data_IF_241306587277
#
_entry.id   IF_241306587277
#
_cell.length_a   1.000
_cell.length_b   1.000
_cell.length_c   1.000
_cell.angle_alpha   90.00
_cell.angle_beta   90.00
_cell.angle_gamma   90.00
#
_symmetry.space_group_name_H-M   'P 1'
#
loop_
_entity.id
_entity.type
_entity.pdbx_description
1 polymer ?
#
# COMPACT_ATOMS: atom_id res chain seq x y z
N UNK A 1 -11.52 7.50 18.76
CA UNK A 1 -10.46 8.37 18.78
C UNK A 1 -11.32 9.21 17.66
N UNK A 2 -11.52 10.14 16.67
CA UNK A 2 -11.59 10.57 15.32
C UNK A 2 -11.25 10.62 14.64
N UNK A 3 -10.89 9.88 13.21
CA UNK A 3 -9.92 9.32 12.26
C UNK A 3 -10.32 9.65 11.03
N UNK A 4 -9.65 10.31 10.42
CA UNK A 4 -10.02 10.84 8.72
C UNK A 4 -9.46 9.92 7.66
N UNK A 5 -9.92 9.55 6.98
CA UNK A 5 -9.15 8.00 6.09
C UNK A 5 -9.39 8.38 4.60
N UNK A 6 -8.51 8.88 3.86
CA UNK A 6 -8.50 8.59 2.25
C UNK A 6 -8.38 7.48 1.65
N UNK A 7 -8.99 7.38 0.78
CA UNK A 7 -8.52 5.84 -0.38
C UNK A 7 -9.38 4.18 1.17
N UNK A 8 -10.53 5.17 1.87
CA UNK A 8 -10.55 4.15 2.88
C UNK A 8 -11.60 2.95 2.33
N UNK A 9 -12.42 3.07 0.69
CA UNK A 9 -12.98 2.31 0.17
C UNK A 9 -12.40 1.57 -0.74
N UNK A 10 -11.09 1.81 -0.58
CA UNK A 10 -9.42 0.89 -1.55
C UNK A 10 -9.53 -0.43 -0.93
N UNK A 11 -8.89 -1.23 -1.49
CA UNK A 11 -8.76 -2.88 -0.84
C UNK A 11 -7.90 -2.93 0.20
N UNK A 12 -6.79 -1.98 0.70
CA UNK A 12 -6.59 -1.94 2.50
C UNK A 12 -7.92 -0.90 2.97
N UNK A 13 -7.62 0.01 2.32
CA UNK A 13 -8.55 0.92 3.07
C UNK A 13 -9.99 0.61 3.66
N UNK A 14 -10.99 -0.15 2.70
CA UNK A 14 -11.92 -0.69 3.38
C UNK A 14 -11.78 -1.90 4.74
N UNK A 15 -10.43 -2.82 4.52
CA UNK A 15 -10.76 -3.77 5.76
C UNK A 15 -9.36 -2.66 7.27
N UNK A 16 -9.55 -1.57 6.97
CA UNK A 16 -8.39 -0.89 7.84
C UNK A 16 -9.57 -0.21 8.20
N UNK A 17 -10.57 0.40 7.83
CA UNK A 17 -12.24 1.27 8.43
C UNK A 17 -12.83 -0.03 9.06
N UNK A 18 -12.74 -1.13 8.42
CA UNK A 18 -13.96 -1.71 9.47
C UNK A 18 -12.95 -2.07 10.76
N UNK A 19 -12.03 -2.25 10.63
CA UNK A 19 -11.23 -2.74 11.69
C UNK A 19 -11.09 -1.90 13.01
N UNK A 20 -10.69 -0.80 12.73
CA UNK A 20 -11.00 0.36 12.97
C UNK A 20 -12.55 0.86 14.02
N UNK A 21 -13.60 0.90 13.50
CA UNK A 21 -15.34 0.60 13.56
C UNK A 21 -15.28 -0.91 14.64
N UNK A 22 -14.37 -1.91 14.49
CA UNK A 22 -14.53 -2.70 15.60
C UNK A 22 -14.03 -2.29 16.84
N UNK A 23 -13.46 -1.50 16.93
CA UNK A 23 -12.32 -0.86 17.75
C UNK A 23 -12.89 0.91 18.55
N UNK A 24 -14.12 0.69 18.13
CA UNK A 24 -14.92 1.66 18.66
C UNK A 24 -14.28 3.13 18.14
N UNK A 25 -13.65 3.38 17.31
CA UNK A 25 -12.93 4.39 16.83
C UNK A 25 -14.21 4.63 15.61
N UNK A 26 -14.31 6.08 15.81
CA UNK A 26 -15.00 7.35 14.32
C UNK A 26 -14.35 7.46 13.58
N UNK A 27 -14.98 7.01 12.29
CA UNK A 27 -14.25 6.95 10.96
C UNK A 27 -15.10 7.84 10.24
N UNK A 28 -14.65 9.07 9.56
CA UNK A 28 -14.27 9.77 8.50
C UNK A 28 -13.88 9.40 7.32
N UNK A 29 -14.90 8.96 5.88
CA UNK A 29 -14.19 8.40 5.04
C UNK A 29 -14.60 9.71 3.83
N UNK A 30 -13.34 10.24 3.21
CA UNK A 30 -12.94 10.90 1.81
C UNK A 30 -13.44 9.77 0.84
N UNK A 31 -14.11 10.39 0.42
CA UNK A 31 -14.79 9.19 -1.15
C UNK A 31 -15.13 10.02 -2.17
N UNK A 32 -14.94 10.03 -3.29
CA UNK A 32 -15.90 10.61 -4.22
C UNK A 32 -17.39 10.46 -5.09
N UNK A 33 -17.37 9.31 -4.15
CA UNK A 33 -18.51 8.60 -4.57
C UNK A 33 -19.13 8.87 -2.71
N UNK A 34 -19.59 9.47 -2.03
CA UNK A 34 -20.37 9.04 -0.80
C UNK A 34 -21.01 8.10 -0.79
N UNK A 35 -21.89 8.12 -1.44
CA UNK A 35 -23.19 7.03 -1.27
C UNK A 35 -22.77 5.29 -1.53
N UNK A 36 -21.73 5.19 -2.41
CA UNK A 36 -21.19 3.67 -2.45
C UNK A 36 -20.23 3.44 -1.23
N UNK A 37 -20.01 4.40 -0.26
CA UNK A 37 -19.51 3.93 0.96
C UNK A 37 -20.29 3.02 1.82
N UNK A 38 -21.50 3.23 2.32
CA UNK A 38 -22.09 2.67 3.14
C UNK A 38 -22.27 1.57 2.38
N UNK A 39 -22.24 1.30 1.42
CA UNK A 39 -22.49 -0.08 0.88
C UNK A 39 -21.38 -1.11 0.67
N UNK A 40 -20.13 -0.53 0.72
CA UNK A 40 -18.50 -1.29 0.79
C UNK A 40 -18.43 -1.59 2.47
N UNK A 41 -18.49 -0.78 2.62
CA UNK A 41 -18.01 -0.57 4.17
C UNK A 41 -19.49 -0.75 5.46
N UNK A 42 -20.36 -0.28 5.33
CA UNK A 42 -21.58 -0.33 5.63
C UNK A 42 -21.72 1.41 6.87
N UNK A 43 -23.01 1.48 7.37
CA UNK A 43 -23.27 2.43 7.42
C UNK A 43 -22.96 3.62 9.26
N UNK A 44 -22.07 2.67 9.58
CA UNK A 44 -21.21 3.31 10.58
C UNK A 44 -20.22 4.52 10.25
N UNK A 45 -20.18 4.27 9.38
CA UNK A 45 -19.02 5.86 8.94
C UNK A 45 -19.74 7.39 8.36
N UNK A 46 -19.12 8.23 8.70
CA UNK A 46 -19.52 9.95 8.02
C UNK A 46 -18.67 9.63 6.78
N UNK A 47 -19.57 10.32 5.83
CA UNK A 47 -18.45 10.68 4.32
C UNK A 47 -18.23 11.58 4.40
N UNK A 48 -17.46 11.97 3.41
CA UNK A 48 -17.02 13.65 3.06
C UNK A 48 -16.30 13.44 1.41
N UNK A 49 -17.42 14.12 0.42
CA UNK A 49 -16.93 13.91 -0.94
C UNK A 49 -16.06 15.24 -1.51
N UNK A 50 -15.45 16.07 -0.35
CA UNK A 50 -14.22 16.78 -0.84
C UNK A 50 -13.68 17.61 0.50
N UNK A 51 -12.74 17.66 0.54
CA UNK A 51 -11.97 18.30 1.96
C UNK A 51 -12.32 19.50 2.20
N UNK A 52 -12.64 20.17 0.98
CA UNK A 52 -13.34 21.80 1.20
C UNK A 52 -14.55 21.92 1.97
N UNK A 53 -15.14 20.83 2.41
CA UNK A 53 -16.56 20.45 3.29
C UNK A 53 -15.59 20.89 4.43
N UNK A 54 -14.44 20.44 4.84
CA UNK A 54 -13.54 20.47 6.48
C UNK A 54 -13.41 21.93 6.80
N UNK A 55 -13.88 22.35 7.45
CA UNK A 55 -13.24 23.63 8.69
C UNK A 55 -12.73 23.78 9.72
N UNK A 56 -11.84 24.74 10.48
CA UNK A 56 -11.02 24.40 11.19
C UNK A 56 -11.55 23.97 12.46
N UNK A 57 -12.78 24.15 12.44
CA UNK A 57 -13.44 23.45 14.23
C UNK A 57 -13.45 21.85 13.64
N UNK A 58 -13.51 21.37 12.47
CA UNK A 58 -13.50 19.86 12.07
C UNK A 58 -11.85 19.47 12.96
N UNK A 59 -12.35 18.11 14.18
CA UNK A 59 -10.88 17.43 14.80
C UNK A 59 -11.17 16.05 14.50
N UNK A 60 -9.82 15.74 13.94
CA UNK A 60 -9.15 14.35 13.82
C UNK A 60 -8.24 14.22 14.41
N UNK A 61 -7.88 13.36 15.39
CA UNK A 61 -6.87 12.84 16.12
C UNK A 61 -5.61 12.14 15.41
N UNK A 62 -6.12 11.72 14.13
CA UNK A 62 -5.56 10.93 13.33
C UNK A 62 -5.97 10.97 11.98
N UNK A 63 -5.27 11.44 11.21
CA UNK A 63 -5.32 11.26 9.57
C UNK A 63 -4.67 10.36 8.77
N UNK A 64 -5.39 9.06 8.11
CA UNK A 64 -4.79 8.47 7.44
C UNK A 64 -4.89 8.63 5.72
N UNK A 65 -4.10 8.97 4.92
CA UNK A 65 -3.82 9.13 3.67
C UNK A 65 -3.65 8.15 2.68
N UNK A 66 -4.37 7.17 2.31
CA UNK A 66 -4.02 5.87 1.47
C UNK A 66 -4.53 6.12 0.15
N UNK A 67 -5.01 7.14 -0.17
CA UNK A 67 -5.96 7.43 -1.58
C UNK A 67 -4.95 7.37 -2.91
N UNK A 68 -5.33 7.31 -3.52
CA UNK A 68 -4.41 7.35 -5.12
C UNK A 68 -4.75 6.76 -6.35
N UNK A 69 -5.14 6.64 -7.62
CA UNK A 69 -4.99 6.35 -8.40
C UNK A 69 -4.85 4.55 -8.75
N UNK A 70 -5.37 3.81 -9.20
CA UNK A 70 -4.72 2.56 -9.39
C UNK A 70 -3.74 2.65 -10.40
N UNK A 71 -2.20 1.96 -10.36
CA UNK A 71 -1.22 2.38 -10.66
C UNK A 71 -0.70 0.86 -12.06
N UNK A 72 -1.33 0.28 -12.27
CA UNK A 72 -1.35 -1.07 -12.81
C UNK A 72 -2.60 -0.99 -13.62
N UNK A 73 -3.90 -0.17 -13.54
CA UNK A 73 -4.89 -0.87 -14.29
C UNK A 73 -5.09 -0.37 -15.90
N UNK A 74 -4.21 0.44 -16.02
CA UNK A 74 -4.13 1.78 -17.53
C UNK A 74 -2.71 1.41 -17.65
N UNK A 75 -2.73 1.74 -19.02
CA UNK A 75 -1.07 2.14 -19.86
C UNK A 75 -0.60 3.19 -19.19
N UNK A 76 1.12 3.45 -18.75
CA UNK A 76 1.35 4.62 -18.30
C UNK A 76 1.87 5.62 -19.68
N UNK A 77 0.83 6.71 -20.38
CA UNK A 77 0.73 7.93 -20.97
C UNK A 77 1.65 9.01 -19.70
N UNK A 78 2.04 9.92 -20.92
CA UNK A 78 2.48 11.07 -20.14
C UNK A 78 0.89 11.61 -19.00
N UNK A 79 -0.16 11.83 -19.89
CA UNK A 79 -1.49 12.00 -19.09
C UNK A 79 -2.05 10.70 -17.96
N UNK A 80 -1.81 9.91 -17.74
CA UNK A 80 -1.67 8.60 -16.97
C UNK A 80 -0.68 9.04 -15.92
N UNK A 81 0.39 9.48 -16.12
CA UNK A 81 1.32 9.35 -14.87
C UNK A 81 1.33 10.73 -14.36
N UNK A 82 0.13 11.43 -15.13
CA UNK A 82 0.24 13.32 -14.47
C UNK A 82 -1.12 12.70 -13.34
N UNK A 83 -2.04 12.09 -14.27
CA UNK A 83 -3.19 11.93 -13.38
C UNK A 83 -2.85 10.60 -11.77
N UNK A 84 -1.67 9.90 -11.91
CA UNK A 84 -1.33 8.66 -10.80
C UNK A 84 -0.75 9.92 -10.01
N UNK A 85 0.21 10.85 -10.41
CA UNK A 85 0.86 11.79 -9.65
C UNK A 85 -0.33 13.17 -8.79
N UNK A 86 -0.86 13.44 -9.62
CA UNK A 86 -1.84 14.33 -8.93
C UNK A 86 -2.87 13.95 -7.72
N UNK A 87 -3.73 12.87 -8.07
CA UNK A 87 -4.34 12.18 -7.18
C UNK A 87 -3.96 12.16 -5.60
N UNK A 88 -2.46 11.38 -6.14
CA UNK A 88 -1.34 12.05 -4.43
C UNK A 88 -1.16 12.99 -3.92
N UNK A 89 -0.55 13.66 -4.70
CA UNK A 89 0.23 14.76 -4.12
C UNK A 89 -0.64 15.93 -3.82
N UNK A 90 -1.58 16.01 -4.74
CA UNK A 90 -2.40 17.38 -4.91
C UNK A 90 -3.52 17.00 -3.24
N UNK A 91 -3.94 15.90 -3.21
CA UNK A 91 -4.43 15.25 -2.40
C UNK A 91 -3.93 15.58 -0.90
N UNK A 92 -2.78 15.22 -0.92
CA UNK A 92 -2.21 15.57 0.00
C UNK A 92 -1.53 16.62 0.62
N UNK A 93 -1.66 18.21 -0.17
CA UNK A 93 -1.16 19.38 -0.40
C UNK A 93 -2.18 19.56 0.15
N UNK A 94 -3.92 19.24 -0.21
CA UNK A 94 -5.35 19.72 0.58
C UNK A 94 -5.14 19.33 2.12
N UNK A 95 -4.79 17.85 2.25
CA UNK A 95 -4.67 17.25 3.46
C UNK A 95 -3.95 18.55 4.24
N UNK A 96 -2.75 18.76 3.80
CA UNK A 96 -1.66 19.68 4.71
C UNK A 96 -1.91 21.15 4.84
N UNK A 97 -3.07 21.52 3.85
CA UNK A 97 -3.76 22.69 4.16
C UNK A 97 -4.75 22.48 4.85
N UNK A 98 -5.50 21.77 5.18
CA UNK A 98 -6.27 21.91 6.49
C UNK A 98 -5.21 21.50 7.67
N UNK A 99 -4.44 20.57 7.64
CA UNK A 99 -3.66 20.53 8.65
C UNK A 99 -3.42 21.86 9.59
N UNK A 100 -2.68 23.17 8.38
CA UNK A 100 -2.24 23.76 8.62
C UNK A 100 -3.66 24.42 9.05
N UNK A 101 -4.66 24.71 8.77
CA UNK A 101 -5.65 25.76 9.00
C UNK A 101 -6.18 25.18 10.26
N UNK A 102 -6.71 23.88 10.90
CA UNK A 102 -7.10 23.29 11.76
C UNK A 102 -7.16 24.12 12.93
N UNK A 103 -7.76 24.32 14.13
CA UNK A 103 -7.66 24.94 15.25
C UNK A 103 -7.02 23.96 16.37
N UNK A 104 -7.31 22.58 16.32
CA UNK A 104 -6.73 21.55 16.44
C UNK A 104 -6.06 20.95 15.25
N UNK A 105 -4.51 20.76 15.88
CA UNK A 105 -3.94 19.84 15.04
C UNK A 105 -4.13 18.06 15.29
N UNK A 106 -4.13 17.78 13.90
CA UNK A 106 -3.59 16.12 14.59
C UNK A 106 -2.84 15.81 15.11
N UNK A 107 -2.73 14.47 15.76
CA UNK A 107 -1.12 14.00 16.60
C UNK A 107 -0.65 13.36 15.92
N UNK A 108 -1.48 12.41 14.85
CA UNK A 108 -1.12 11.45 13.65
C UNK A 108 -1.13 11.92 12.56
N UNK A 109 -0.24 11.86 11.08
CA UNK A 109 -0.88 11.25 10.05
C UNK A 109 -0.05 10.35 9.91
N UNK A 110 -0.68 9.27 9.19
CA UNK A 110 -0.59 8.12 8.62
C UNK A 110 -0.01 8.04 6.86
N UNK A 111 0.74 8.44 6.20
CA UNK A 111 1.02 8.56 4.82
C UNK A 111 1.22 7.45 3.65
N UNK A 112 0.28 6.60 3.19
CA UNK A 112 0.66 5.83 2.25
C UNK A 112 2.14 6.16 1.64
N UNK A 113 3.24 5.04 0.98
CA UNK A 113 4.00 5.20 -0.10
C UNK A 113 4.03 3.88 -0.67
N UNK A 114 4.69 3.63 -1.10
CA UNK A 114 5.48 2.43 -1.81
C UNK A 114 7.16 2.03 -1.66
N UNK A 115 7.22 0.42 -1.90
CA UNK A 115 8.56 0.17 -1.92
C UNK A 115 9.52 0.21 -3.37
N UNK A 116 8.52 1.00 -4.37
CA UNK A 116 9.45 1.76 -5.59
C UNK A 116 9.88 2.95 -5.44
N UNK A 117 10.19 3.49 -3.85
CA UNK A 117 10.43 4.16 -3.77
C UNK A 117 11.97 4.14 -3.88
N UNK A 118 12.60 2.47 -3.62
CA UNK A 118 13.86 2.54 -3.88
C UNK A 118 14.75 2.10 -5.42
N UNK A 119 13.63 2.31 -6.46
CA UNK A 119 13.82 1.32 -7.60
C UNK A 119 14.58 0.24 -7.79
N UNK A 120 14.76 -0.53 -9.15
CA UNK A 120 15.51 -1.56 -8.51
C UNK A 120 16.81 -1.54 -8.14
N UNK A 121 17.23 -2.52 -7.61
CA UNK A 121 18.74 -2.79 -6.54
C UNK A 121 19.20 -4.14 -7.20
N UNK A 122 18.38 -4.75 -7.85
CA UNK A 122 18.95 -6.29 -7.90
C UNK A 122 18.75 -6.88 -6.28
N UNK A 123 20.03 -7.59 -5.99
CA UNK A 123 20.13 -8.57 -4.94
C UNK A 123 20.54 -7.41 -3.69
N UNK A 124 20.55 -6.34 -3.43
CA UNK A 124 21.00 -5.47 -2.49
C UNK A 124 19.85 -5.12 -1.43
N UNK A 125 19.86 -5.59 -0.30
CA UNK A 125 19.10 -5.66 0.78
C UNK A 125 18.63 -4.23 0.97
N UNK A 126 17.32 -3.74 1.07
CA UNK A 126 16.60 -2.39 1.12
C UNK A 126 16.31 -2.08 2.50
N UNK A 127 16.78 -1.13 3.08
CA UNK A 127 16.23 -0.91 4.53
C UNK A 127 15.61 -0.14 4.70
N UNK A 128 14.78 0.71 5.72
CA UNK A 128 14.35 2.25 5.87
C UNK A 128 15.31 3.24 5.19
N UNK A 129 16.54 2.80 5.95
CA UNK A 129 17.08 4.28 5.33
C UNK A 129 18.57 4.20 4.18
N UNK A 130 17.72 3.23 3.13
CA UNK A 130 18.31 2.73 2.10
C UNK A 130 18.17 4.25 0.75
N UNK A 131 19.16 4.46 0.15
CA UNK A 131 19.22 5.79 -0.69
C UNK A 131 18.19 4.76 -1.86
N UNK A 132 17.36 5.65 -3.11
CA UNK A 132 17.04 5.00 -3.86
C UNK A 132 18.06 5.05 -4.93
N UNK A 133 18.26 3.97 -6.02
CA UNK A 133 19.24 4.08 -7.38
C UNK A 133 18.49 4.44 -8.62
N UNK A 134 17.52 4.83 -8.84
CA UNK A 134 17.16 5.14 -9.82
C UNK A 134 16.16 6.15 -9.51
N UNK A 135 15.77 7.23 -10.96
CA UNK A 135 14.84 8.14 -11.32
C UNK A 135 13.63 7.93 -11.78
N UNK A 136 13.34 6.77 -11.84
CA UNK A 136 12.19 6.38 -12.49
C UNK A 136 10.81 7.02 -12.38
N UNK A 137 9.75 6.52 -13.08
CA UNK A 137 8.28 7.11 -12.49
C UNK A 137 8.14 6.91 -11.11
N UNK A 138 7.96 5.57 -10.61
CA UNK A 138 7.69 5.16 -9.48
C UNK A 138 8.42 5.48 -8.15
N UNK A 139 9.74 5.94 -8.57
CA UNK A 139 10.53 6.27 -7.26
C UNK A 139 10.39 7.93 -7.29
N UNK A 140 10.14 8.63 -8.33
CA UNK A 140 9.76 9.87 -8.30
C UNK A 140 8.27 10.22 -7.43
N UNK A 141 7.18 9.60 -7.89
CA UNK A 141 6.36 9.66 -7.81
C UNK A 141 6.07 9.22 -5.92
N UNK A 142 7.08 8.57 -5.46
CA UNK A 142 6.87 8.08 -4.37
C UNK A 142 7.88 9.13 -3.41
N UNK A 143 8.59 9.64 -3.99
CA UNK A 143 9.56 10.86 -3.02
C UNK A 143 8.89 12.07 -3.10
N UNK A 144 8.31 12.51 -4.05
CA UNK A 144 7.21 13.78 -3.70
C UNK A 144 5.99 13.65 -3.27
N UNK A 145 5.77 12.02 -3.00
CA UNK A 145 4.46 11.97 -2.04
C UNK A 145 5.10 11.97 -0.52
N UNK A 146 6.05 11.48 -0.14
CA UNK A 146 6.76 11.29 1.11
C UNK A 146 6.90 12.88 1.66
N UNK A 147 7.70 13.52 0.41
CA UNK A 147 8.16 14.76 0.64
C UNK A 147 7.05 16.04 1.19
N UNK A 148 5.90 15.79 0.37
CA UNK A 148 4.58 16.32 0.66
C UNK A 148 4.13 16.04 1.52
N UNK A 149 3.91 15.05 2.38
CA UNK A 149 3.47 13.99 3.67
C UNK A 149 4.25 14.73 4.74
N UNK A 150 5.39 14.71 4.44
CA UNK A 150 6.29 15.38 5.69
C UNK A 150 6.14 16.64 6.33
N UNK A 151 5.65 17.82 5.26
CA UNK A 151 5.51 18.67 5.39
C UNK A 151 4.39 19.18 6.88
N UNK A 152 3.25 17.91 6.83
CA UNK A 152 2.46 18.39 8.24
C UNK A 152 3.70 18.34 9.79
N UNK A 153 5.19 17.51 9.20
CA UNK A 153 5.59 17.67 10.77
C UNK A 153 5.51 19.53 11.32
N UNK A 154 5.88 20.61 10.19
CA UNK A 154 5.94 21.74 10.86
C UNK A 154 4.87 22.13 11.36
N UNK A 155 3.36 21.81 11.29
CA UNK A 155 2.50 22.03 12.27
C UNK A 155 2.84 21.17 13.74
N UNK A 156 3.65 20.66 13.88
CA UNK A 156 3.66 19.37 15.16
C UNK A 156 2.70 18.75 14.91
N UNK A 157 2.82 18.01 13.95
CA UNK A 157 2.09 16.27 13.78
C UNK A 157 3.25 15.63 13.58
N UNK A 158 2.96 14.41 13.98
CA UNK A 158 3.81 13.21 13.77
C UNK A 158 3.47 12.84 12.47
N UNK A 159 4.35 12.42 11.64
CA UNK A 159 4.42 11.54 10.58
C UNK A 159 4.85 10.11 10.29
N UNK A 160 4.15 9.39 10.08
CA UNK A 160 4.18 8.24 9.58
C UNK A 160 4.18 7.40 8.36
N UNK A 161 5.27 7.40 7.86
CA UNK A 161 5.26 7.09 5.92
C UNK A 161 5.43 5.45 5.86
N UNK A 162 4.46 5.01 5.15
CA UNK A 162 4.44 3.27 4.68
C UNK A 162 4.75 3.15 3.26
N UNK A 163 5.90 2.72 3.58
CA UNK A 163 6.47 1.88 2.35
C UNK A 163 5.94 0.61 1.76
N UNK A 164 4.77 0.42 1.10
CA UNK A 164 4.18 -1.27 1.16
C UNK A 164 4.89 -1.94 0.32
N UNK A 165 4.97 -3.05 0.43
CA UNK A 165 5.11 -3.68 -0.93
C UNK A 165 4.15 -4.63 -1.26
N UNK A 166 4.31 -5.46 -1.91
CA UNK A 166 3.45 -6.39 -2.37
C UNK A 166 2.06 -6.92 -1.80
N UNK A 167 1.24 -5.84 -1.47
CA UNK A 167 0.56 -6.57 -0.55
C UNK A 167 -0.79 -7.70 -1.30
N UNK A 168 -0.64 -8.98 -0.47
CA UNK A 168 -1.17 -10.31 -0.84
C UNK A 168 -2.64 -10.34 0.26
N UNK A 169 -3.40 -10.64 -0.54
CA UNK A 169 -4.44 -11.42 0.43
C UNK A 169 -5.64 -11.88 -0.73
N UNK A 170 -6.83 -12.55 -0.58
CA UNK A 170 -7.85 -13.62 -1.18
C UNK A 170 -8.60 -12.81 -2.17
N UNK A 171 -8.81 -11.60 -1.16
CA UNK A 171 -10.26 -10.64 -1.31
C UNK A 171 -9.44 -9.46 -2.75
N UNK A 172 -8.72 -9.64 -3.12
CA UNK A 172 -8.09 -8.33 -4.10
C UNK A 172 -6.38 -8.79 -4.52
N UNK A 173 -6.08 -7.13 -5.24
CA UNK A 173 -4.93 -7.00 -5.03
C UNK A 173 -4.01 -7.48 -6.33
N UNK A 174 -2.60 -7.78 -5.91
CA UNK A 174 -2.17 -9.09 -7.14
C UNK A 174 -2.26 -10.36 -6.78
N UNK A 175 -2.34 -10.75 -6.01
CA UNK A 175 -2.63 -12.13 -6.00
C UNK A 175 -4.05 -12.56 -6.32
N UNK A 176 -5.34 -12.30 -6.60
CA UNK A 176 -6.44 -12.05 -7.15
C UNK A 176 -6.33 -12.06 -8.83
N UNK A 177 -5.34 -10.89 -8.91
CA UNK A 177 -4.97 -11.30 -10.75
C UNK A 177 -3.91 -11.95 -11.40
N UNK A 178 -3.11 -12.77 -10.31
CA UNK A 178 -2.68 -14.09 -10.61
C UNK A 178 -3.22 -15.17 -10.05
N UNK A 179 -4.13 -15.05 -9.54
CA UNK A 179 -4.76 -16.36 -9.07
C UNK A 179 -5.74 -17.41 -10.88
N UNK A 180 -5.81 -16.19 -11.15
CA UNK A 180 -6.80 -16.74 -12.59
C UNK A 180 -5.78 -17.20 -13.62
N UNK A 181 -4.76 -16.99 -14.15
CA UNK A 181 -4.08 -17.44 -14.91
C UNK A 181 -3.30 -19.10 -14.35
N UNK A 182 -2.73 -18.98 -12.84
CA UNK A 182 -2.50 -20.16 -12.25
C UNK A 182 -3.79 -21.07 -12.42
N UNK A 183 -4.88 -20.70 -12.04
CA UNK A 183 -5.86 -21.94 -11.96
C UNK A 183 -6.24 -22.13 -12.94
N UNK A 184 -6.21 -22.08 -14.39
CA UNK A 184 -6.03 -22.60 -15.27
C UNK A 184 -4.81 -23.20 -16.10
N UNK A 185 -3.49 -23.35 -15.53
CA UNK A 185 -2.41 -23.76 -15.60
C UNK A 185 -0.94 -22.95 -16.24
N UNK A 186 -1.98 -21.47 -16.38
CA UNK A 186 -1.00 -21.08 -17.13
C UNK A 186 0.18 -19.39 -16.58
N UNK A 187 -0.05 -20.16 -15.74
CA UNK A 187 1.24 -19.58 -14.62
C UNK A 187 2.65 -20.21 -14.84
N UNK A 188 3.36 -18.79 -14.36
CA UNK A 188 4.98 -19.27 -14.89
C UNK A 188 5.48 -18.01 -14.44
N UNK A 189 7.15 -17.95 -14.65
CA UNK A 189 8.10 -17.60 -14.11
C UNK A 189 8.08 -16.10 -14.81
N UNK A 190 8.41 -14.87 -14.31
CA UNK A 190 8.29 -13.29 -15.07
C UNK A 190 9.75 -13.62 -15.25
N UNK A 191 10.24 -12.56 -16.69
CA UNK A 191 11.45 -12.63 -16.60
C UNK A 191 11.94 -13.60 -16.65
N UNK A 192 13.77 -13.71 -15.96
CA UNK A 192 13.76 -14.43 -15.22
C UNK A 192 14.02 -15.43 -13.92
N UNK A 193 12.94 -14.83 -13.31
CA UNK A 193 12.19 -15.10 -11.77
C UNK A 193 13.26 -14.81 -10.92
N UNK A 194 14.20 -13.84 -11.05
CA UNK A 194 15.98 -14.00 -10.24
C UNK A 194 15.29 -12.26 -9.59
N UNK A 195 14.35 -11.93 -9.87
CA UNK A 195 13.52 -10.52 -9.44
C UNK A 195 13.59 -10.73 -7.79
N UNK A 196 13.74 -9.96 -6.72
CA UNK A 196 13.21 -10.16 -5.73
C UNK A 196 11.71 -9.46 -5.69
N UNK A 197 11.05 -9.90 -4.55
CA UNK A 197 9.45 -9.63 -4.63
C UNK A 197 9.04 -9.67 -3.12
N UNK A 198 8.96 -8.49 -2.17
CA UNK A 198 9.19 -8.23 -0.91
C UNK A 198 7.74 -7.67 -0.83
N UNK A 199 6.88 -8.62 0.17
CA UNK A 199 5.34 -8.65 -0.28
C UNK A 199 5.12 -8.39 1.61
N UNK A 200 3.60 -8.13 1.95
CA UNK A 200 2.79 -8.25 2.68
C UNK A 200 1.60 -8.85 2.79
N UNK A 201 0.99 -9.71 3.98
CA UNK A 201 0.21 -9.82 4.28
C UNK A 201 -1.21 -8.52 4.36
N UNK A 202 -1.92 -8.30 4.19
CA UNK A 202 -3.39 -7.53 4.46
C UNK A 202 -3.36 -7.28 5.88
N UNK A 203 -3.48 -8.29 6.41
CA UNK A 203 -3.69 -8.24 7.92
C UNK A 203 -2.72 -7.79 8.68
N UNK A 204 -1.25 -7.91 8.32
CA UNK A 204 0.10 -7.36 8.96
C UNK A 204 -0.01 -5.84 8.44
N UNK A 205 -0.08 -5.70 7.72
CA UNK A 205 -0.52 -3.90 6.82
C UNK A 205 -1.17 -3.17 7.99
N UNK A 206 -2.36 -3.70 7.63
CA UNK A 206 -3.43 -3.02 8.62
C UNK A 206 -2.95 -3.19 10.48
N UNK A 207 -2.09 -4.38 11.23
CA UNK A 207 -2.17 -4.29 11.87
C UNK A 207 -0.62 -3.35 12.61
N UNK A 208 0.30 -3.07 11.38
CA UNK A 208 1.11 -1.71 11.44
C UNK A 208 0.69 -0.95 11.71
N UNK A 209 -0.85 -0.10 10.54
CA UNK A 209 -1.52 1.07 10.72
C UNK A 209 -1.85 1.25 12.35
N UNK A 210 -2.14 0.08 12.73
CA UNK A 210 -2.63 0.08 13.98
C UNK A 210 -1.68 0.55 15.12
N UNK A 211 -0.66 -0.15 15.16
CA UNK A 211 0.44 -0.32 15.99
C UNK A 211 1.36 1.24 16.23
N UNK A 212 1.18 2.36 14.84
CA UNK A 212 1.24 3.46 14.09
C UNK A 212 0.33 4.18 15.22
N UNK A 213 -0.93 4.42 15.21
CA UNK A 213 -1.88 4.70 15.96
C UNK A 213 -1.51 4.81 17.24
N UNK A 214 -1.53 3.81 18.05
CA UNK A 214 -1.38 3.46 19.45
C UNK A 214 0.06 3.59 20.09
N UNK A 215 1.16 3.89 19.22
CA UNK A 215 2.59 3.50 19.65
C UNK A 215 2.84 5.07 19.01
N UNK A 216 2.74 6.19 20.14
CA UNK A 216 3.32 7.22 19.60
C UNK A 216 5.27 7.54 19.69
N UNK A 217 6.10 6.91 19.92
CA UNK A 217 6.96 6.90 19.48
C UNK A 217 7.49 6.50 17.92
N UNK A 218 6.28 5.90 17.34
CA UNK A 218 6.34 5.61 16.12
C UNK A 218 6.64 6.81 14.76
N UNK A 219 7.49 7.16 14.34
CA UNK A 219 8.03 8.09 13.45
C UNK A 219 8.19 7.79 12.30
N UNK A 220 8.50 8.52 11.39
CA UNK A 220 9.04 8.84 9.66
C UNK A 220 8.86 7.25 8.94
N UNK A 221 9.74 7.02 8.63
CA UNK A 221 9.47 6.22 7.11
C UNK A 221 9.74 4.83 8.16
N UNK A 222 8.50 3.45 7.51
CA UNK A 222 8.52 2.34 7.92
C UNK A 222 8.19 1.35 6.60
N UNK A 223 8.89 -0.09 6.56
CA UNK A 223 8.93 -0.66 5.41
C UNK A 223 7.72 -1.72 5.28
N UNK A 224 6.80 -1.46 4.91
CA UNK A 224 5.59 -2.46 5.41
C UNK A 224 5.45 -4.41 4.19
N UNK A 225 6.77 -4.46 4.53
CA UNK A 225 7.19 -5.53 3.80
C UNK A 225 6.87 -6.98 5.08
N UNK A 226 6.61 -8.41 4.82
CA UNK A 226 7.07 -9.11 5.75
C UNK A 226 9.15 -9.63 5.56
N UNK A 227 8.98 -10.24 7.00
CA UNK A 227 10.38 -10.33 7.02
C UNK A 227 11.35 -11.09 6.16
N UNK A 228 10.20 -11.94 5.38
CA UNK A 228 11.41 -12.55 4.52
C UNK A 228 10.75 -12.37 2.75
N UNK A 229 11.19 -11.42 2.46
CA UNK A 229 11.44 -11.52 1.00
C UNK A 229 11.37 -13.00 0.15
N UNK A 230 11.09 -13.31 -1.08
CA UNK A 230 11.22 -13.66 -1.83
C UNK A 230 11.54 -14.02 -3.50
N UNK A 231 12.39 -14.54 -4.12
CA UNK A 231 12.35 -14.18 -5.68
C UNK A 231 10.92 -15.14 -6.34
N UNK A 232 10.66 -13.89 -7.16
CA UNK A 232 9.57 -14.31 -8.10
C UNK A 232 9.77 -16.12 -8.79
N UNK A 233 10.95 -16.66 -8.85
CA UNK A 233 10.69 -17.98 -8.97
C UNK A 233 10.15 -18.86 -8.03
N UNK A 234 10.53 -18.53 -6.42
CA UNK A 234 10.04 -19.13 -5.45
C UNK A 234 8.48 -18.64 -5.18
N UNK A 235 8.47 -17.83 -5.26
CA UNK A 235 6.44 -17.26 -5.40
C UNK A 235 5.97 -17.68 -6.49
N UNK A 236 6.48 -18.04 -7.80
CA UNK A 236 5.45 -18.59 -8.61
C UNK A 236 5.33 -20.11 -8.04
N UNK A 237 6.86 -20.79 -7.48
CA UNK A 237 6.66 -22.28 -7.20
C UNK A 237 5.80 -22.16 -6.39
N UNK A 238 5.64 -21.48 -5.44
CA UNK A 238 5.06 -22.02 -3.91
C UNK A 238 3.48 -21.41 -4.27
N UNK A 239 2.80 -20.42 -5.03
CA UNK A 239 1.57 -20.61 -5.17
C UNK A 239 1.25 -21.59 -6.44
N UNK A 240 1.90 -22.32 -7.21
CA UNK A 240 1.75 -23.20 -8.22
C UNK A 240 1.52 -24.70 -6.92
N UNK A 241 2.60 -24.92 -6.37
CA UNK A 241 2.65 -26.21 -5.22
C UNK A 241 0.78 -25.45 -4.09
N UNK A 242 0.70 -24.42 -3.79
CA UNK A 242 -0.60 -24.16 -2.98
C UNK A 242 -1.70 -24.51 -4.18
N UNK A 243 -1.82 -24.01 -5.21
CA UNK A 243 -3.19 -24.71 -6.05
C UNK A 243 -2.94 -25.59 -6.81
N UNK A 244 -1.90 -26.43 -6.70
CA UNK A 244 -1.57 -27.71 -7.34
C UNK A 244 -1.88 -27.51 -8.80
N UNK A 245 -1.07 -26.53 -9.09
CA UNK A 245 -1.27 -26.61 -10.60
C UNK A 245 -0.12 -26.39 -11.21
N UNK A 246 0.11 -26.63 -12.58
CA UNK A 246 1.74 -26.59 -12.97
C UNK A 246 1.63 -25.07 -13.12
N UNK A 247 2.72 -24.45 -12.99
CA UNK A 247 3.61 -23.27 -13.83
C UNK A 247 4.54 -23.06 -14.65
N UNK A 248 4.60 -23.93 -15.99
CA UNK A 248 5.39 -24.04 -17.13
C UNK A 248 5.39 -23.17 -18.02
N UNK A 249 4.71 -21.89 -17.87
CA UNK A 249 4.72 -20.77 -18.84
C UNK A 249 5.61 -19.74 -18.39
N UNK A 250 6.56 -19.91 -18.71
CA UNK A 250 7.63 -18.30 -18.45
C UNK A 250 7.01 -17.31 -19.17
N UNK A 251 6.90 -16.14 -18.89
CA UNK A 251 6.69 -14.78 -19.18
C UNK A 251 7.99 -14.13 -19.44
N UNK A 252 8.43 -14.64 -20.75
CA UNK A 252 9.70 -13.39 -20.90
C UNK A 252 9.91 -12.14 -20.74
N UNK A 253 10.92 -11.42 -20.61
CA UNK A 253 10.57 -9.50 -19.98
C UNK A 253 10.44 -9.25 -21.32
N UNK A 254 10.76 -9.29 -22.17
CA UNK A 254 10.80 -8.78 -23.85
C UNK A 254 8.99 -8.20 -23.69
N UNK A 255 8.02 -9.84 -24.18
CA UNK A 255 6.97 -10.16 -23.96
C UNK A 255 6.11 -8.62 -22.84
N UNK A 256 6.42 -9.37 -21.42
CA UNK A 256 5.98 -8.03 -20.90
C UNK A 256 6.21 -6.61 -21.39
N UNK A 257 7.27 -6.38 -21.96
CA UNK A 257 7.45 -5.02 -21.81
C UNK A 257 6.59 -4.15 -23.63
N UNK A 258 6.18 -5.69 -24.06
CA UNK A 258 5.64 -5.35 -25.15
C UNK A 258 3.74 -5.25 -24.68
N UNK A 259 3.76 -6.34 -23.36
CA UNK A 259 2.41 -5.97 -23.47
C UNK A 259 1.59 -4.62 -22.35
N UNK A 260 3.04 -4.48 -22.21
CA UNK A 260 2.76 -3.59 -20.22
C UNK A 260 3.33 -2.38 -20.76
N UNK A 261 4.38 -2.46 -21.83
CA UNK A 261 5.20 -0.87 -21.33
C UNK A 261 5.61 -0.91 -20.27
N UNK A 262 6.24 0.07 -20.34
CA UNK A 262 6.66 0.88 -18.60
C UNK A 262 6.22 -0.31 -17.42
N UNK A 263 4.56 -0.16 -17.38
CA UNK A 263 4.20 -0.64 -16.17
C UNK A 263 5.06 -2.21 -15.94
N UNK A 264 5.64 -2.30 -17.28
CA UNK A 264 6.39 -3.74 -16.68
C UNK A 264 7.34 -3.70 -15.91
N UNK A 265 7.89 -2.52 -15.25
CA UNK A 265 8.71 -2.59 -14.33
C UNK A 265 8.57 -2.52 -12.83
N UNK A 266 7.18 -2.51 -12.82
CA UNK A 266 6.55 -2.96 -11.34
C UNK A 266 6.33 -4.55 -11.01
N UNK A 267 6.62 -5.56 -12.21
CA UNK A 267 6.56 -6.72 -12.01
C UNK A 267 8.10 -7.40 -12.33
N UNK A 268 9.19 -7.09 -13.00
CA UNK A 268 10.38 -6.95 -13.41
C UNK A 268 11.73 -6.15 -12.19
N UNK A 269 11.51 -4.84 -11.93
CA UNK A 269 11.82 -4.98 -10.86
C UNK A 269 12.54 -5.49 -9.77
N UNK A 270 13.80 -5.47 -9.05
CA UNK A 270 14.19 -6.26 -7.99
C UNK A 270 14.52 -5.35 -6.81
N UNK A 271 13.90 -5.92 -5.72
CA UNK A 271 13.46 -5.16 -4.80
C UNK A 271 13.51 -5.83 -3.42
N UNK A 272 14.85 -6.31 -3.15
CA UNK A 272 15.22 -6.68 -1.67
C UNK A 272 14.66 -6.04 -0.28
N UNK A 273 13.41 -5.97 -0.37
CA UNK A 273 13.28 -4.74 0.91
C UNK A 273 12.95 -5.74 2.50
N UNK A 274 13.48 -5.46 3.61
CA UNK A 274 13.21 -5.81 4.71
C UNK A 274 12.59 -4.63 5.54
N UNK A 275 12.02 -4.60 6.50
CA UNK A 275 11.14 -4.08 7.53
C UNK A 275 11.75 -4.33 8.40
N UNK A 276 13.50 -3.69 8.87
CA UNK A 276 14.19 -3.53 10.00
C UNK A 276 13.72 -3.27 10.93
N UNK A 277 12.86 -1.07 10.85
CA UNK A 277 12.52 -1.04 12.40
C UNK A 277 11.46 -1.62 12.50
N UNK A 278 10.64 -2.03 12.18
CA UNK A 278 9.59 -3.33 12.29
C UNK A 278 10.31 -4.15 13.57
N UNK A 279 10.78 -4.97 12.90
CA UNK A 279 11.86 -6.48 13.56
C UNK A 279 12.67 -5.37 14.25
N UNK A 280 13.10 -4.25 14.62
CA UNK A 280 13.87 -4.04 16.00
C UNK A 280 12.36 -3.08 16.89
N UNK A 281 11.51 -2.74 16.52
CA UNK A 281 10.37 -2.76 17.68
C UNK A 281 9.82 -3.89 17.75
N UNK A 282 9.92 -5.36 17.64
CA UNK A 282 9.76 -6.24 17.64
C UNK A 282 8.29 -6.70 17.20
N UNK A 283 7.69 -6.26 16.63
CA UNK A 283 6.49 -6.01 15.83
C UNK A 283 6.17 -7.87 14.92
N UNK A 284 5.01 -8.55 16.06
CA UNK A 284 5.18 -9.51 15.89
C UNK A 284 4.37 -10.10 13.91
N UNK A 285 4.91 -10.28 12.78
CA UNK A 285 3.99 -10.64 12.10
C UNK A 285 3.35 -11.75 11.85
N UNK A 286 2.05 -11.65 11.92
CA UNK A 286 1.06 -12.80 11.22
C UNK A 286 1.13 -13.96 10.69
N UNK A 287 1.54 -12.98 9.06
CA UNK A 287 2.16 -14.28 8.12
C UNK A 287 3.38 -13.66 7.75
N UNK A 288 4.61 -14.03 8.60
CA UNK A 288 6.06 -13.82 8.30
C UNK A 288 6.61 -14.73 7.07
N UNK A 289 6.01 -15.91 6.84
CA UNK A 289 6.17 -16.99 5.66
C UNK A 289 5.39 -16.77 3.98
N UNK A 290 5.70 -16.69 3.14
CA UNK A 290 5.01 -16.65 2.02
C UNK A 290 3.71 -17.56 2.07
N UNK A 291 4.17 -18.93 2.16
CA UNK A 291 2.86 -20.26 2.14
C UNK A 291 1.97 -19.87 3.02
N UNK A 292 2.18 -19.38 4.64
CA UNK A 292 1.28 -18.95 5.54
C UNK A 292 0.27 -17.92 5.07
N UNK A 293 0.74 -16.92 4.37
CA UNK A 293 0.38 -16.00 3.79
C UNK A 293 -0.82 -16.15 2.79
N UNK A 294 -0.18 -17.11 1.52
CA UNK A 294 -1.27 -17.73 0.54
C UNK A 294 -2.42 -19.01 0.77
N UNK A 295 -1.96 -19.73 2.41
CA UNK A 295 -3.11 -20.07 2.66
C UNK A 295 -4.27 -20.10 3.66
N UNK A 296 -4.30 -18.95 3.86
CA UNK A 296 -5.24 -17.96 4.55
C UNK A 296 -6.29 -18.52 3.95
N UNK A 297 -7.24 -18.92 5.24
CA UNK A 297 -8.67 -19.52 5.22
C UNK A 297 -9.48 -18.57 4.11
N UNK A 298 -10.04 -18.69 3.57
CA UNK A 298 -11.07 -17.53 3.01
C UNK A 298 -11.98 -17.37 4.06
N UNK A 299 -11.87 -16.03 4.38
CA UNK A 299 -13.46 -15.93 5.00
C UNK A 299 -14.05 -15.82 4.34
N UNK A 300 -15.26 -16.11 4.64
CA UNK A 300 -16.54 -16.33 3.56
C UNK A 300 -17.00 -15.08 4.54
N UNK A 301 -17.24 -13.82 4.11
CA UNK A 301 -17.94 -12.77 4.27
C UNK A 301 -19.47 -12.61 3.43
N UNK A 302 -20.13 -13.52 4.37
CA UNK A 302 -21.63 -13.31 4.56
C UNK A 302 -21.77 -12.08 4.55
#
# INVERSE_FOLDING_TARGET
MNILITGGTGFIGRALVKSLLKEGHKVTVLSRTPDTVNKIIGNEVTTLSNLNQLTSEHHFQVIINLAGAPIFDHHWSDARKQIIRDRRIQLTEQLISYIKAATVKPELLISGSAIGYYGNQGNKVLIESSSPASHDFSQRLCADWEATAQLASQFGVRVCLIRTGLVLAHDGGLLQRMLLPFKFGLGGILGDGQQWMSWIHKADWIAIAKLMISNTAMQGVYNATAPHPVTNSEFTKTLAQHLRRPALLPMPAWLLKILLGERSELLLASQRVLPERLLTENFHFQYPELLSALTEPRTNHE
#
